data_IF_941404329539
#
_entry.id   IF_941404329539
#
_cell.length_a   1.000
_cell.length_b   1.000
_cell.length_c   1.000
_cell.angle_alpha   90.00
_cell.angle_beta   90.00
_cell.angle_gamma   90.00
#
_symmetry.space_group_name_H-M   'P 1'
#
loop_
_entity.id
_entity.type
_entity.pdbx_description
1 polymer ?
#
# COMPACT_ATOMS: atom_id res chain seq x y z
N UNK A 1 1.30 16.93 -18.64
CA UNK A 1 0.60 15.99 -17.00
C UNK A 1 1.39 14.96 -17.36
N UNK A 2 1.70 14.92 -16.22
CA UNK A 2 2.24 13.46 -16.02
C UNK A 2 1.49 12.42 -15.29
N UNK A 3 1.70 11.53 -15.94
CA UNK A 3 0.84 10.16 -14.79
C UNK A 3 1.49 10.41 -13.24
N UNK A 4 -0.07 10.01 -12.70
CA UNK A 4 0.60 9.74 -11.02
C UNK A 4 0.63 8.35 -10.98
N UNK A 5 2.09 7.87 -10.55
CA UNK A 5 3.36 6.94 -9.97
C UNK A 5 2.37 6.54 -9.05
N UNK A 6 1.97 5.06 -9.35
CA UNK A 6 2.34 3.93 -7.75
C UNK A 6 2.89 3.37 -7.50
N UNK A 7 2.96 2.80 -5.82
CA UNK A 7 3.72 2.16 -5.34
C UNK A 7 3.34 1.26 -4.75
N UNK A 8 3.10 -0.18 -5.21
CA UNK A 8 2.54 -1.45 -4.69
C UNK A 8 3.36 -2.12 -4.20
N UNK A 9 2.79 -1.99 -3.14
CA UNK A 9 3.27 -3.16 -1.98
C UNK A 9 2.36 -4.54 -2.26
N UNK A 10 3.46 -5.52 -2.37
CA UNK A 10 2.51 -7.15 -3.33
C UNK A 10 2.51 -7.70 -1.60
N UNK A 11 1.34 -8.87 -1.32
CA UNK A 11 1.62 -9.85 -0.66
C UNK A 11 2.27 -10.97 -1.11
N UNK A 12 3.39 -10.68 -1.57
CA UNK A 12 4.23 -12.22 -2.15
C UNK A 12 5.31 -11.30 -1.41
N UNK A 13 6.63 -12.20 -1.12
CA UNK A 13 7.81 -12.26 -0.32
C UNK A 13 8.74 -12.31 -1.40
N UNK A 14 9.89 -11.94 -1.16
CA UNK A 14 10.80 -11.46 -1.80
C UNK A 14 11.06 -12.87 -2.94
N UNK A 15 10.81 -14.40 -1.77
CA UNK A 15 11.09 -15.11 -2.30
C UNK A 15 10.12 -15.89 -3.47
N UNK A 16 9.17 -15.25 -3.31
CA UNK A 16 7.58 -15.86 -3.89
C UNK A 16 6.58 -16.24 -3.46
N UNK A 17 6.48 -16.84 -1.79
CA UNK A 17 5.88 -17.04 -1.11
C UNK A 17 4.83 -15.95 -0.56
N UNK A 18 3.40 -16.70 -0.09
CA UNK A 18 2.26 -15.61 -0.04
C UNK A 18 2.56 -14.97 1.32
N UNK A 19 2.85 -13.87 1.60
CA UNK A 19 2.64 -13.39 2.74
C UNK A 19 1.31 -13.16 3.64
N UNK A 20 1.59 -13.82 5.30
CA UNK A 20 0.55 -13.98 5.91
C UNK A 20 0.69 -12.96 7.34
N UNK A 21 -0.33 -12.50 7.90
CA UNK A 21 -1.80 -13.27 7.82
C UNK A 21 -2.25 -12.18 6.77
N UNK A 22 -3.02 -13.33 5.93
CA UNK A 22 -4.19 -12.72 5.11
C UNK A 22 -4.79 -11.74 5.07
N UNK A 23 -4.87 -10.87 6.10
CA UNK A 23 -4.97 -9.57 6.61
C UNK A 23 -4.47 -8.55 6.74
N UNK A 24 -3.12 -8.77 6.08
CA UNK A 24 -2.06 -8.12 6.25
C UNK A 24 -2.51 -6.63 5.48
N UNK A 25 -2.89 -6.72 4.53
CA UNK A 25 -2.92 -5.31 3.52
C UNK A 25 -4.35 -4.52 4.52
N UNK A 26 -5.50 -5.20 4.88
CA UNK A 26 -6.59 -4.05 5.75
C UNK A 26 -5.72 -3.60 6.87
N UNK A 27 -4.96 -4.50 7.76
CA UNK A 27 -4.32 -4.16 8.88
C UNK A 27 -3.22 -3.02 8.94
N UNK A 28 -2.36 -2.83 7.26
CA UNK A 28 -1.65 -2.01 7.19
C UNK A 28 -2.55 -0.75 6.74
N UNK A 29 -3.55 -0.70 6.04
CA UNK A 29 -4.47 0.12 5.86
C UNK A 29 -5.15 0.94 6.82
N UNK A 30 -5.62 0.50 7.59
CA UNK A 30 -5.89 0.68 9.13
C UNK A 30 -5.00 1.47 9.99
N UNK A 31 -3.65 0.88 9.75
CA UNK A 31 -2.63 1.75 10.55
C UNK A 31 -2.32 3.00 10.44
N UNK A 32 -2.59 3.46 9.24
CA UNK A 32 -2.37 4.72 8.50
C UNK A 32 -3.83 5.64 8.17
N UNK A 33 -4.79 5.16 9.16
CA UNK A 33 -6.42 5.48 8.75
C UNK A 33 -6.23 6.46 9.86
N UNK A 34 -7.26 7.25 9.66
CA UNK A 34 -7.71 8.47 10.72
C UNK A 34 -8.83 8.55 11.56
N UNK A 35 -9.39 9.28 12.23
CA UNK A 35 -10.56 8.75 12.49
C UNK A 35 -11.58 10.32 12.89
N UNK A 36 -12.41 10.01 11.93
CA UNK A 36 -13.55 11.29 11.96
C UNK A 36 -14.52 11.23 12.84
N UNK A 37 -15.40 12.08 12.73
CA UNK A 37 -16.65 12.55 13.92
C UNK A 37 -17.19 11.00 13.74
N UNK A 38 -17.59 11.06 14.99
CA UNK A 38 -18.35 9.48 15.76
C UNK A 38 -17.75 8.56 15.26
N UNK A 39 -16.39 8.24 15.53
CA UNK A 39 -15.48 7.66 15.23
C UNK A 39 -15.74 6.46 14.12
N UNK A 40 -15.70 7.42 13.21
CA UNK A 40 -15.76 6.85 11.72
C UNK A 40 -14.33 6.36 11.15
N UNK A 41 -14.08 5.82 10.57
CA UNK A 41 -12.60 5.26 10.39
C UNK A 41 -12.55 5.91 8.77
N UNK A 42 -11.60 6.69 8.72
CA UNK A 42 -11.21 7.39 7.30
C UNK A 42 -9.93 6.63 6.57
N UNK A 43 -10.17 5.95 5.59
CA UNK A 43 -8.98 5.97 5.29
C UNK A 43 -8.15 6.95 4.84
N UNK A 44 -6.94 6.75 4.54
CA UNK A 44 -6.25 7.50 3.76
C UNK A 44 -6.03 7.85 2.46
N UNK A 45 -6.23 8.48 1.81
CA UNK A 45 -6.70 8.70 0.22
C UNK A 45 -5.59 8.42 -0.59
N UNK A 46 -4.27 8.38 -0.21
CA UNK A 46 -3.65 7.97 -1.27
C UNK A 46 -3.01 6.17 -0.87
N UNK A 47 -3.59 5.65 0.25
CA UNK A 47 -3.37 4.30 0.05
C UNK A 47 -4.59 3.38 0.11
N UNK A 48 -4.36 2.43 -0.79
CA UNK A 48 -5.73 2.10 -0.77
C UNK A 48 -5.40 0.21 -1.16
N UNK A 49 -6.53 -0.44 -1.15
CA UNK A 49 -6.02 -1.98 -1.21
C UNK A 49 -6.70 -2.13 -2.67
N UNK A 50 -5.79 -3.02 -2.88
CA UNK A 50 -6.04 -3.74 -4.34
C UNK A 50 -6.02 -5.31 -4.61
N UNK A 51 -6.15 -5.95 -5.32
CA UNK A 51 -5.63 -7.52 -5.52
C UNK A 51 -5.42 -7.33 -6.81
N UNK A 52 -4.42 -7.51 -7.16
CA UNK A 52 -3.84 -8.03 -8.71
C UNK A 52 -3.01 -9.14 -9.57
N UNK A 53 -3.83 -9.71 -10.09
CA UNK A 53 -3.71 -10.94 -10.44
C UNK A 53 -3.68 -11.70 -9.48
N UNK A 54 -4.68 -12.11 -8.31
CA UNK A 54 -5.03 -12.74 -7.65
C UNK A 54 -4.08 -12.75 -6.47
N UNK A 55 -3.59 -11.68 -6.24
CA UNK A 55 -2.99 -11.42 -5.21
C UNK A 55 -3.34 -10.19 -4.29
N UNK A 56 -3.44 -10.41 -3.42
CA UNK A 56 -3.77 -8.93 -2.51
C UNK A 56 -2.81 -7.98 -1.86
N UNK A 57 -2.83 -6.92 -2.34
CA UNK A 57 -1.91 -5.32 -2.62
C UNK A 57 -2.52 -4.03 -1.67
N UNK A 58 -0.99 -3.58 -1.36
CA UNK A 58 -1.32 -1.80 -1.00
C UNK A 58 -1.13 -1.06 -1.97
N UNK A 59 -2.09 -0.16 -2.50
CA UNK A 59 -1.39 0.85 -3.76
C UNK A 59 -1.45 1.86 -3.11
N UNK A 60 -0.09 2.96 -3.26
CA UNK A 60 0.17 4.44 -2.80
C UNK A 60 0.30 4.75 -3.46
N UNK A 61 -0.28 6.20 -3.52
CA UNK A 61 0.18 7.08 -4.10
C UNK A 61 1.49 7.52 -4.25
N UNK A 62 2.17 8.07 -5.26
CA UNK A 62 3.60 7.77 -5.19
C UNK A 62 3.94 9.48 -4.71
N UNK A 63 2.60 10.40 -4.82
CA UNK A 63 2.68 11.83 -4.74
C UNK A 63 2.93 11.75 -2.42
N UNK A 64 2.71 10.64 -1.94
CA UNK A 64 2.97 10.54 -0.78
C UNK A 64 3.93 10.73 -0.11
N UNK A 65 5.05 10.24 -1.14
CA UNK A 65 6.51 10.47 -0.69
C UNK A 65 6.71 11.94 -0.57
N UNK A 66 5.98 13.24 -1.28
CA UNK A 66 6.01 14.43 -1.26
C UNK A 66 5.12 14.90 0.05
N UNK A 67 4.50 14.80 0.10
CA UNK A 67 2.77 15.18 0.76
C UNK A 67 3.09 14.67 2.65
N UNK A 68 3.91 13.37 2.81
CA UNK A 68 4.06 13.03 3.83
C UNK A 68 5.05 12.22 4.26
N UNK A 69 6.43 12.15 3.84
CA UNK A 69 7.60 11.76 3.91
C UNK A 69 7.58 10.36 4.61
N UNK A 70 7.33 10.93 6.16
CA UNK A 70 7.27 10.17 7.22
C UNK A 70 6.10 8.82 6.76
N UNK A 71 5.58 9.15 6.92
CA UNK A 71 4.15 8.12 6.07
C UNK A 71 4.73 6.94 5.43
N UNK A 72 5.28 7.45 4.24
CA UNK A 72 5.62 6.98 3.35
C UNK A 72 6.52 6.05 3.30
N UNK A 73 7.22 6.63 4.34
CA UNK A 73 8.49 5.43 4.88
C UNK A 73 8.03 4.38 5.81
N UNK A 74 7.15 4.92 6.39
CA UNK A 74 6.58 3.70 7.20
C UNK A 74 6.12 2.73 6.57
N UNK A 75 5.38 2.88 5.56
CA UNK A 75 4.82 1.83 4.77
C UNK A 75 5.99 1.24 3.77
N UNK A 76 7.18 1.87 3.29
CA UNK A 76 8.27 1.11 2.56
C UNK A 76 8.76 0.25 3.69
N UNK A 77 9.12 0.82 4.86
CA UNK A 77 9.84 0.09 6.26
C UNK A 77 8.93 -1.13 6.30
N UNK A 78 7.56 -1.14 6.58
CA UNK A 78 6.72 -2.31 6.89
C UNK A 78 7.07 -3.58 5.69
N UNK A 79 7.32 -3.50 4.60
CA UNK A 79 7.05 -3.59 3.14
C UNK A 79 8.68 -4.57 3.39
N UNK A 80 9.91 -3.73 3.43
CA UNK A 80 11.32 -4.38 3.59
C UNK A 80 11.45 -5.25 4.41
N UNK A 81 10.80 -4.81 5.88
CA UNK A 81 10.87 -6.01 6.95
C UNK A 81 10.52 -6.84 7.32
N UNK A 82 9.24 -7.57 6.05
CA UNK A 82 8.49 -7.98 6.01
C UNK A 82 9.06 -9.19 4.69
N UNK A 83 10.02 -8.26 3.86
CA UNK A 83 10.90 -8.99 2.71
C UNK A 83 9.55 -8.92 1.59
N UNK A 84 8.84 -7.79 1.34
CA UNK A 84 7.89 -7.98 0.73
C UNK A 84 8.15 -7.78 -0.69
N UNK A 85 7.23 -7.73 -1.80
CA UNK A 85 8.18 -7.32 -3.10
C UNK A 85 7.22 -6.01 -3.35
N UNK A 86 8.10 -5.06 -4.11
CA UNK A 86 7.79 -4.05 -3.70
C UNK A 86 7.71 -3.05 -5.61
N UNK A 87 6.74 -2.89 -6.00
CA UNK A 87 6.87 -2.48 -7.61
C UNK A 87 6.54 -1.05 -7.83
N UNK A 88 7.09 -0.19 -8.38
CA UNK A 88 6.18 1.26 -9.25
C UNK A 88 5.89 1.08 -10.33
N UNK A 89 5.20 1.43 -10.61
CA UNK A 89 4.34 1.47 -12.30
C UNK A 89 3.74 3.21 -12.15
N UNK A 90 3.90 3.80 -13.60
CA UNK A 90 2.79 4.95 -13.80
C UNK A 90 2.02 4.71 -13.78
N UNK A 91 1.02 3.78 -13.95
CA UNK A 91 -0.32 3.38 -13.51
C UNK A 91 -0.23 2.17 -13.38
N UNK A 92 -1.69 1.65 -12.92
CA UNK A 92 -2.10 0.31 -12.30
C UNK A 92 -2.94 -0.10 -14.23
N UNK A 93 -2.37 -1.35 -13.83
CA UNK A 93 -2.67 -2.07 -14.99
C UNK A 93 -4.29 -2.35 -14.86
N UNK A 94 -4.93 -2.03 -16.32
CA UNK A 94 -6.59 -2.14 -15.97
C UNK A 94 -7.07 -3.71 -15.91
N UNK A 95 -8.05 -4.27 -15.27
CA UNK A 95 -8.28 -5.55 -15.12
C UNK A 95 -9.68 -5.98 -15.93
#
# INVERSE_FOLDING_TARGET
MTATEKVIIKGITKDGGKFRPSDWAERLCGAVASYGPGRRIIFHPRVKLASLEGTKCVVIDAQLEEEDVMLFEFLIEFADDNQLQVERMAKLPES
#
